data_IF_723493282076
#
_entry.id   IF_723493282076
#
_cell.length_a   1.000
_cell.length_b   1.000
_cell.length_c   1.000
_cell.angle_alpha   90.00
_cell.angle_beta   90.00
_cell.angle_gamma   90.00
#
_symmetry.space_group_name_H-M   'P 1'
#
loop_
_entity.id
_entity.type
_entity.pdbx_description
1 polymer ?
#
# COMPACT_ATOMS: atom_id res chain seq x y z
N UNK A 1 -21.89 -4.93 -8.45
CA UNK A 1 -21.63 -6.66 -8.20
C UNK A 1 -20.09 -6.34 -8.61
N UNK A 2 -19.60 -6.03 -9.80
CA UNK A 2 -18.40 -5.44 -9.98
C UNK A 2 -17.23 -4.62 -8.50
N UNK A 3 -17.08 -3.76 -8.06
CA UNK A 3 -16.96 -3.54 -6.67
C UNK A 3 -16.81 -4.65 -5.80
N UNK A 4 -17.45 -5.60 -5.45
CA UNK A 4 -17.41 -6.47 -4.46
C UNK A 4 -16.33 -7.43 -4.69
N UNK A 5 -16.61 -7.85 -6.02
CA UNK A 5 -15.18 -8.69 -6.96
C UNK A 5 -13.64 -8.25 -6.43
N UNK A 6 -14.12 -7.15 -7.25
CA UNK A 6 -12.79 -6.36 -7.13
C UNK A 6 -12.32 -6.39 -5.60
N UNK A 7 -13.11 -6.25 -4.87
CA UNK A 7 -12.59 -5.48 -2.80
C UNK A 7 -12.35 -7.21 -2.46
N UNK A 8 -12.54 -8.31 -3.41
CA UNK A 8 -12.53 -9.68 -2.83
C UNK A 8 -11.23 -10.41 -3.62
N UNK A 9 -10.93 -9.76 -4.76
CA UNK A 9 -9.89 -10.15 -5.79
C UNK A 9 -8.55 -9.70 -4.77
N UNK A 10 -8.38 -8.36 -4.24
CA UNK A 10 -7.94 -7.47 -3.58
C UNK A 10 -7.25 -7.97 -2.40
N UNK A 11 -8.18 -8.47 -1.31
CA UNK A 11 -8.06 -8.92 -0.36
C UNK A 11 -7.02 -10.85 -0.31
N UNK A 12 -7.27 -11.19 -1.41
CA UNK A 12 -7.06 -12.31 -1.61
C UNK A 12 -5.40 -12.25 -2.27
N UNK A 13 -4.75 -11.29 -3.13
CA UNK A 13 -4.14 -10.55 -3.56
C UNK A 13 -3.28 -10.16 -1.89
N UNK A 14 -3.96 -9.40 -1.22
CA UNK A 14 -2.90 -9.09 0.23
C UNK A 14 -2.55 -10.48 0.84
N UNK A 15 -3.74 -11.25 0.95
CA UNK A 15 -3.56 -11.83 1.81
C UNK A 15 -2.41 -13.04 1.70
N UNK A 16 -2.68 -13.15 -0.19
CA UNK A 16 -1.35 -14.34 -0.90
C UNK A 16 0.52 -13.58 -0.44
N UNK A 17 0.35 -11.97 -0.46
CA UNK A 17 1.47 -11.13 -0.41
C UNK A 17 2.21 -11.40 0.84
N UNK A 18 1.08 -11.08 1.87
CA UNK A 18 1.68 -11.88 3.48
C UNK A 18 2.13 -13.57 3.60
N UNK A 19 1.16 -14.65 2.98
CA UNK A 19 1.47 -15.63 2.86
C UNK A 19 2.94 -15.69 2.48
N UNK A 20 3.20 -15.60 1.14
CA UNK A 20 4.77 -14.97 0.77
C UNK A 20 5.83 -14.50 1.51
N UNK A 21 5.33 -13.58 2.15
CA UNK A 21 6.35 -12.89 2.70
C UNK A 21 6.42 -13.92 4.46
N UNK A 22 5.32 -14.76 4.89
CA UNK A 22 5.91 -15.43 5.84
C UNK A 22 6.36 -16.41 5.76
N UNK A 23 6.17 -17.19 4.50
CA UNK A 23 7.23 -17.93 4.41
C UNK A 23 8.73 -17.91 3.62
N UNK A 24 8.95 -16.38 3.17
CA UNK A 24 10.54 -16.19 2.96
C UNK A 24 11.02 -15.85 3.88
N UNK A 25 10.35 -15.09 4.70
CA UNK A 25 10.92 -14.09 5.61
C UNK A 25 10.54 -15.04 7.17
N UNK A 26 9.52 -14.86 7.32
CA UNK A 26 9.41 -15.64 8.46
C UNK A 26 10.16 -16.82 9.07
N UNK A 27 9.55 -18.11 7.83
CA UNK A 27 9.84 -19.51 8.21
C UNK A 27 11.23 -20.08 7.19
N UNK A 28 11.80 -18.63 6.50
CA UNK A 28 12.73 -18.83 5.68
C UNK A 28 12.62 -20.02 5.02
N UNK A 29 11.80 -20.61 4.04
CA UNK A 29 11.17 -21.94 3.20
C UNK A 29 11.23 -20.64 1.49
N UNK A 30 11.83 -19.25 1.32
CA UNK A 30 12.13 -19.14 0.26
C UNK A 30 13.11 -20.05 -1.07
N UNK A 31 12.78 -20.03 -1.93
CA UNK A 31 13.24 -21.16 -2.96
C UNK A 31 14.97 -21.38 -3.19
N UNK A 32 15.07 -22.18 -2.97
CA UNK A 32 16.90 -22.73 -2.76
C UNK A 32 17.06 -22.91 -4.69
N UNK A 33 18.37 -23.09 -4.95
CA UNK A 33 19.03 -23.26 -6.46
C UNK A 33 18.08 -24.24 -7.20
N UNK A 34 17.47 -25.13 -6.60
CA UNK A 34 17.08 -26.10 -7.26
C UNK A 34 15.32 -26.09 -7.13
N UNK A 35 14.64 -24.73 -6.88
CA UNK A 35 13.27 -24.31 -6.55
C UNK A 35 12.85 -25.00 -5.22
N UNK A 36 13.66 -25.64 -4.27
CA UNK A 36 13.09 -26.27 -2.80
C UNK A 36 13.36 -25.31 -1.80
N UNK A 37 12.40 -25.27 -0.72
CA UNK A 37 11.93 -24.49 0.45
C UNK A 37 13.50 -24.85 1.24
N UNK A 38 14.06 -23.92 1.09
CA UNK A 38 15.53 -23.63 1.93
C UNK A 38 15.62 -24.52 3.24
N UNK A 39 14.80 -23.52 4.77
CA UNK A 39 15.10 -24.05 5.65
C UNK A 39 14.86 -25.94 5.57
N UNK A 40 13.41 -25.80 5.42
CA UNK A 40 12.87 -27.08 5.04
C UNK A 40 13.66 -28.20 4.20
N UNK A 41 14.69 -28.21 3.40
CA UNK A 41 14.92 -28.75 2.55
C UNK A 41 16.76 -29.09 3.99
N UNK A 42 16.79 -28.46 4.71
CA UNK A 42 18.52 -28.91 5.51
C UNK A 42 18.84 -27.42 5.18
N UNK A 43 18.87 -26.20 4.58
CA UNK A 43 19.51 -24.86 4.28
C UNK A 43 19.85 -25.02 5.87
N UNK A 44 21.65 -24.22 5.73
CA UNK A 44 22.33 -23.81 6.62
C UNK A 44 21.99 -22.36 7.18
N UNK A 45 21.78 -22.63 8.60
CA UNK A 45 20.75 -21.72 9.09
C UNK A 45 21.85 -20.91 10.17
N UNK A 46 22.29 -19.81 10.82
CA UNK A 46 23.25 -18.95 11.77
C UNK A 46 22.03 -18.22 12.56
N UNK A 47 22.71 -18.74 13.96
CA UNK A 47 21.94 -17.74 15.28
C UNK A 47 22.47 -16.19 14.73
N UNK A 48 21.05 -15.37 15.27
CA UNK A 48 21.79 -14.04 15.00
C UNK A 48 21.10 -13.27 16.44
N UNK A 49 21.97 -12.67 16.93
CA UNK A 49 22.01 -12.08 18.30
C UNK A 49 20.89 -10.78 18.18
N UNK A 50 20.93 -9.79 17.46
CA UNK A 50 19.45 -9.05 16.80
C UNK A 50 18.51 -9.45 17.16
N UNK A 51 18.13 -10.02 16.81
CA UNK A 51 16.81 -11.18 16.40
C UNK A 51 16.30 -11.99 17.48
N UNK A 52 17.58 -12.64 17.62
CA UNK A 52 17.67 -13.84 19.20
C UNK A 52 16.67 -15.13 18.21
N UNK A 53 17.08 -15.02 17.11
CA UNK A 53 16.38 -16.34 16.44
C UNK A 53 17.45 -16.70 15.66
N UNK A 54 17.57 -17.76 14.58
CA UNK A 54 18.36 -18.33 13.88
C UNK A 54 18.13 -17.81 12.29
N UNK A 55 18.61 -17.36 11.10
CA UNK A 55 18.32 -16.84 9.96
C UNK A 55 19.17 -17.67 9.00
N UNK A 56 18.72 -17.42 7.69
CA UNK A 56 19.72 -18.44 6.78
C UNK A 56 20.88 -17.69 6.61
N UNK A 57 22.33 -19.08 6.36
CA UNK A 57 23.47 -18.55 6.31
C UNK A 57 23.44 -17.33 4.85
N UNK A 58 24.22 -16.31 4.84
CA UNK A 58 24.22 -15.70 3.96
C UNK A 58 23.12 -14.23 3.82
N UNK A 59 22.60 -14.13 5.01
CA UNK A 59 21.69 -12.99 5.31
C UNK A 59 22.01 -12.29 6.44
N UNK A 60 21.71 -11.09 6.44
CA UNK A 60 22.41 -10.22 7.55
C UNK A 60 20.69 -9.36 7.90
N UNK A 61 21.04 -8.72 9.27
CA UNK A 61 20.03 -7.85 10.21
C UNK A 61 20.41 -6.25 10.17
N UNK A 62 20.31 -5.51 9.31
CA UNK A 62 19.78 -4.23 9.29
C UNK A 62 18.81 -3.46 10.07
N UNK A 63 19.43 -2.39 10.50
CA UNK A 63 18.52 -1.08 11.18
C UNK A 63 17.76 -0.87 9.92
N UNK A 64 16.05 -0.14 9.90
CA UNK A 64 15.14 0.34 9.38
C UNK A 64 16.12 1.66 8.31
N UNK A 65 17.03 2.43 9.43
CA UNK A 65 17.36 3.62 8.94
C UNK A 65 18.75 3.22 7.86
N UNK A 66 19.22 2.09 8.25
CA UNK A 66 20.31 1.59 6.96
C UNK A 66 19.79 0.42 6.00
N UNK A 67 18.66 0.36 6.50
CA UNK A 67 17.99 -0.68 4.74
C UNK A 67 17.47 -0.33 4.05
N UNK A 68 16.69 1.00 4.77
CA UNK A 68 15.51 1.70 3.81
C UNK A 68 16.12 3.47 3.49
N UNK A 69 14.85 3.73 2.65
CA UNK A 69 14.85 5.53 3.23
C UNK A 69 13.51 5.82 4.02
N UNK A 70 13.89 6.08 5.48
CA UNK A 70 12.93 6.55 6.34
C UNK A 70 12.56 8.26 6.39
N UNK A 71 11.84 9.06 5.81
CA UNK A 71 11.06 10.10 5.76
C UNK A 71 10.27 10.91 6.65
N UNK A 72 10.57 11.43 7.27
CA UNK A 72 9.13 12.47 8.25
C UNK A 72 8.48 13.03 7.18
N UNK A 73 6.84 13.52 7.33
CA UNK A 73 6.68 14.80 7.07
C UNK A 73 6.88 15.71 7.35
N UNK A 74 6.58 16.72 6.25
CA UNK A 74 6.60 17.99 6.41
C UNK A 74 5.49 18.70 7.47
N UNK A 75 5.95 20.16 8.26
CA UNK A 75 5.03 20.26 9.29
C UNK A 75 4.12 21.55 8.51
N UNK A 76 2.99 21.34 7.59
CA UNK A 76 1.97 22.38 7.18
C UNK A 76 1.79 23.09 8.30
N UNK A 77 1.71 24.14 7.63
CA UNK A 77 0.67 25.19 8.63
C UNK A 77 -0.83 24.84 8.50
N UNK A 78 -1.26 24.80 9.89
CA UNK A 78 -2.82 24.39 9.95
C UNK A 78 -3.88 25.86 9.25
N UNK A 79 -3.24 26.69 9.26
CA UNK A 79 -4.15 28.36 8.58
C UNK A 79 -3.69 28.03 7.14
N UNK A 80 -2.73 27.30 6.50
CA UNK A 80 -2.47 27.15 5.16
C UNK A 80 -3.53 26.08 4.32
N UNK A 81 -4.38 25.27 5.30
CA UNK A 81 -4.57 24.26 4.91
C UNK A 81 -6.05 24.61 4.09
N UNK A 82 -6.68 23.96 2.71
CA UNK A 82 -7.63 24.32 2.00
C UNK A 82 -8.53 23.07 1.68
N UNK A 83 -10.07 23.41 1.42
CA UNK A 83 -10.29 21.98 0.81
C UNK A 83 -10.29 22.40 -0.77
N UNK A 84 -10.05 23.68 -1.41
CA UNK A 84 -9.91 23.85 -2.57
C UNK A 84 -8.61 23.00 -3.07
N UNK A 85 -8.85 22.57 -4.47
CA UNK A 85 -7.75 21.59 -5.08
C UNK A 85 -6.64 22.80 -5.30
N UNK A 86 -5.43 22.32 -4.78
CA UNK A 86 -4.32 23.20 -5.13
C UNK A 86 -3.32 22.02 -5.24
N UNK A 87 -1.88 22.53 -6.47
CA UNK A 87 -1.03 21.42 -6.19
C UNK A 87 -0.25 21.00 -5.51
N UNK A 88 -0.53 21.21 -3.82
CA UNK A 88 0.24 20.37 -3.07
C UNK A 88 -1.13 19.33 -2.25
N UNK A 89 -1.12 18.26 -2.81
CA UNK A 89 -2.19 17.40 -1.76
C UNK A 89 -1.84 16.85 -0.31
N UNK A 90 -2.71 16.81 0.63
CA UNK A 90 -1.70 16.73 2.10
C UNK A 90 -2.17 15.30 2.77
N UNK A 91 -1.54 14.44 3.02
CA UNK A 91 -1.73 13.00 3.45
C UNK A 91 -1.61 12.71 4.81
N UNK A 92 -2.77 12.67 5.56
CA UNK A 92 -2.93 12.96 7.27
C UNK A 92 -2.82 11.38 7.78
N UNK A 93 -2.59 11.09 9.11
CA UNK A 93 -2.83 9.69 9.78
C UNK A 93 -3.94 8.94 8.72
N UNK A 94 -5.27 10.07 9.11
CA UNK A 94 -6.65 9.38 9.08
C UNK A 94 -6.66 8.89 7.31
N UNK A 95 -5.70 9.51 6.09
CA UNK A 95 -6.20 9.42 4.88
C UNK A 95 -5.35 8.26 5.09
N UNK A 96 -4.33 7.62 5.75
CA UNK A 96 -3.48 6.04 5.24
C UNK A 96 -4.18 4.88 4.74
N UNK A 97 -5.40 4.82 5.77
CA UNK A 97 -6.08 3.27 5.33
C UNK A 97 -7.11 3.49 4.34
N UNK A 98 -7.58 4.67 3.90
CA UNK A 98 -8.17 5.32 2.94
C UNK A 98 -7.48 5.09 1.64
N UNK A 99 -6.46 5.55 1.94
CA UNK A 99 -5.19 5.71 0.04
C UNK A 99 -5.85 6.67 -0.71
N UNK A 100 -6.68 7.60 0.31
CA UNK A 100 -7.08 9.19 -0.78
C UNK A 100 -6.95 9.76 0.40
N UNK A 101 -6.57 11.55 0.19
CA UNK A 101 -6.82 12.47 0.56
C UNK A 101 -8.00 13.67 -0.17
N UNK A 102 -8.67 14.48 0.61
CA UNK A 102 -9.07 15.66 0.43
C UNK A 102 -8.25 16.80 0.83
N UNK A 103 -7.73 16.51 1.71
CA UNK A 103 -6.70 18.12 2.13
C UNK A 103 -5.63 18.53 1.39
N UNK A 104 -5.83 20.09 1.15
CA UNK A 104 -4.47 20.15 -0.20
C UNK A 104 -3.94 21.71 1.01
N UNK A 105 -3.01 21.82 0.58
CA UNK A 105 -2.39 23.32 1.87
C UNK A 105 -1.99 24.38 0.45
N UNK A 106 -2.42 25.72 0.58
CA UNK A 106 -1.88 26.49 -0.18
C UNK A 106 -0.12 26.75 0.19
N UNK A 107 0.49 26.05 0.71
CA UNK A 107 2.20 26.27 1.09
C UNK A 107 2.74 25.31 0.14
N UNK A 108 3.55 25.59 -0.38
CA UNK A 108 4.84 24.84 -1.01
C UNK A 108 6.05 24.18 -0.23
N UNK A 109 6.08 23.20 -0.70
CA UNK A 109 7.04 22.01 -0.02
C UNK A 109 7.72 21.38 -0.97
N UNK A 110 8.84 20.85 -0.56
CA UNK A 110 9.97 20.22 -0.99
C UNK A 110 9.74 18.94 -1.40
N UNK A 111 10.04 18.54 -2.61
CA UNK A 111 9.70 17.37 -3.15
C UNK A 111 10.56 16.18 -3.01
N UNK A 112 11.52 16.04 -1.51
CA UNK A 112 11.71 15.46 -0.88
C UNK A 112 10.24 14.19 -0.05
N UNK A 113 9.52 15.08 0.22
CA UNK A 113 8.06 14.89 1.48
C UNK A 113 7.46 14.36 -0.06
N UNK A 114 7.74 14.19 -1.34
CA UNK A 114 6.30 14.06 -2.05
C UNK A 114 6.27 11.85 -2.22
N UNK A 115 5.08 11.82 -2.44
CA UNK A 115 4.95 10.09 -2.01
C UNK A 115 4.86 9.71 -3.45
N UNK A 116 5.19 8.45 -3.40
CA UNK A 116 4.93 7.94 -4.53
C UNK A 116 4.04 6.36 -4.42
N UNK A 117 3.69 6.31 -5.23
CA UNK A 117 3.19 4.31 -5.26
C UNK A 117 4.03 3.35 -4.68
N UNK A 118 3.34 2.91 -3.96
CA UNK A 118 3.95 1.71 -3.41
C UNK A 118 5.00 2.29 -1.99
N UNK A 119 4.88 3.13 -1.91
CA UNK A 119 5.53 3.84 -0.19
C UNK A 119 4.50 3.44 0.91
N UNK A 120 5.28 2.92 1.95
CA UNK A 120 4.56 2.36 3.08
C UNK A 120 4.81 3.39 3.95
N UNK A 121 3.18 3.98 4.18
CA UNK A 121 3.33 5.06 5.75
C UNK A 121 2.76 4.86 6.55
N UNK A 122 3.22 5.36 7.34
CA UNK A 122 2.90 4.89 9.19
C UNK A 122 2.16 5.89 9.83
N UNK A 123 1.25 6.30 10.37
CA UNK A 123 0.66 7.15 11.39
C UNK A 123 1.44 7.74 12.98
N UNK A 124 2.04 8.19 13.07
CA UNK A 124 3.02 8.40 14.32
C UNK A 124 1.97 8.84 15.86
N UNK A 125 0.64 9.07 15.63
CA UNK A 125 -0.21 9.84 16.84
C UNK A 125 -0.94 9.06 16.44
N UNK A 126 -1.56 9.01 17.56
CA UNK A 126 -3.09 7.85 18.21
C UNK A 126 -3.50 6.71 17.47
N UNK A 127 -4.19 6.76 16.52
CA UNK A 127 -4.56 5.17 15.65
C UNK A 127 -2.70 5.30 14.78
N UNK A 128 -1.95 4.12 14.58
CA UNK A 128 -1.13 3.65 14.05
C UNK A 128 -1.00 2.92 12.61
N UNK A 129 -2.16 3.79 12.04
CA UNK A 129 -2.13 3.04 10.68
C UNK A 129 -1.09 2.90 9.94
N UNK A 130 -0.84 1.93 8.90
CA UNK A 130 0.02 1.34 8.37
C UNK A 130 -0.38 1.05 6.86
N UNK A 131 -0.14 1.66 5.81
CA UNK A 131 -0.52 1.12 4.88
C UNK A 131 0.17 1.43 2.90
N UNK A 132 -0.02 0.89 2.52
CA UNK A 132 0.77 1.36 1.20
C UNK A 132 0.16 2.56 0.62
N UNK A 133 0.24 3.43 0.41
CA UNK A 133 0.30 4.87 -0.73
C UNK A 133 0.37 4.33 -2.35
N UNK A 134 -0.73 4.95 -2.97
CA UNK A 134 -1.33 4.51 -4.21
C UNK A 134 -1.41 5.59 -5.47
N UNK A 135 -0.92 6.82 -4.87
CA UNK A 135 -0.93 7.39 -6.46
C UNK A 135 0.49 8.26 -5.49
N UNK A 136 1.02 9.61 -6.92
CA UNK A 136 2.16 10.03 -6.75
C UNK A 136 2.25 11.37 -6.80
N UNK A 137 1.16 11.99 -6.29
CA UNK A 137 0.18 13.36 -6.41
C UNK A 137 0.02 14.28 -5.07
N UNK A 138 0.87 13.74 -3.60
CA UNK A 138 0.71 13.77 -2.13
C UNK A 138 1.63 13.91 -1.91
N UNK A 139 1.53 14.97 -0.55
CA UNK A 139 2.88 14.95 0.28
C UNK A 139 2.42 14.70 1.79
N UNK A 140 3.55 13.90 2.14
CA UNK A 140 3.74 13.44 3.97
C UNK A 140 3.47 14.82 4.83
N UNK A 141 2.55 14.11 5.42
CA UNK A 141 2.13 15.67 6.71
C UNK A 141 3.08 15.24 7.98
N UNK A 142 3.31 15.75 8.18
CA UNK A 142 4.33 15.75 9.74
C UNK A 142 4.41 15.05 10.96
N UNK A 143 2.59 14.32 11.21
CA UNK A 143 2.46 13.57 11.68
C UNK A 143 2.35 12.04 10.91
N UNK A 144 2.71 12.04 9.93
CA UNK A 144 3.35 10.63 8.89
C UNK A 144 4.41 10.49 9.07
N UNK A 145 5.09 8.96 8.78
CA UNK A 145 6.25 8.74 8.06
C UNK A 145 6.11 8.04 7.11
N UNK A 146 7.23 8.07 5.91
CA UNK A 146 7.36 7.61 5.10
C UNK A 146 8.15 6.06 4.77
N UNK A 147 8.33 5.41 5.00
CA UNK A 147 9.58 3.90 4.51
C UNK A 147 9.37 3.32 2.78
N UNK A 148 10.44 3.82 2.43
CA UNK A 148 10.17 3.64 0.65
C UNK A 148 12.12 3.20 0.98
N UNK A 149 11.61 1.49 -0.06
CA UNK A 149 12.86 0.75 -0.31
C UNK A 149 14.05 1.23 -1.02
N UNK A 150 15.17 1.00 -1.17
CA UNK A 150 16.39 1.81 -1.87
C UNK A 150 15.85 0.88 -3.48
N UNK A 151 16.56 2.30 -4.61
CA UNK A 151 16.20 1.21 -5.43
C UNK A 151 17.53 0.12 -5.94
N UNK A 152 18.64 0.28 -5.60
CA UNK A 152 19.62 -0.99 -5.65
C UNK A 152 18.89 -1.74 -4.58
N UNK A 153 17.89 -1.99 -3.54
CA UNK A 153 17.60 -3.03 -2.60
C UNK A 153 17.05 -4.10 -2.86
N UNK A 154 17.12 -4.73 -2.31
CA UNK A 154 16.49 -6.26 -2.23
C UNK A 154 15.27 -6.11 -1.80
N UNK A 155 14.72 -5.95 -0.98
CA UNK A 155 14.14 -5.42 -0.34
C UNK A 155 12.78 -4.86 -1.21
N UNK A 156 11.24 -5.27 -0.58
CA UNK A 156 10.58 -4.72 -1.53
C UNK A 156 9.59 -4.17 -0.59
N UNK A 157 8.92 -3.17 -1.08
CA UNK A 157 7.20 -2.61 0.23
C UNK A 157 6.58 -3.46 0.90
N UNK A 158 6.29 -4.78 0.15
CA UNK A 158 5.44 -5.78 1.21
C UNK A 158 6.63 -6.30 2.03
N UNK A 159 7.92 -6.04 1.95
CA UNK A 159 8.26 -6.69 3.53
C UNK A 159 8.61 -5.84 4.71
N UNK A 160 8.57 -4.84 4.00
CA UNK A 160 8.65 -3.49 4.87
C UNK A 160 7.07 -3.68 6.01
N UNK A 161 6.04 -3.33 5.17
CA UNK A 161 4.98 -3.45 5.85
C UNK A 161 4.59 -4.50 6.81
N UNK A 162 5.22 -5.72 6.13
CA UNK A 162 4.85 -6.90 7.14
C UNK A 162 5.92 -6.85 8.04
N UNK A 163 7.26 -6.91 7.89
CA UNK A 163 8.40 -6.75 8.63
C UNK A 163 7.94 -5.75 10.12
N UNK A 164 6.74 -4.79 10.07
CA UNK A 164 6.83 -3.59 10.73
C UNK A 164 5.25 -3.95 11.55
N UNK A 165 4.13 -4.13 10.76
CA UNK A 165 3.03 -4.13 11.17
C UNK A 165 2.86 -5.19 12.57
N UNK A 166 4.06 -5.89 12.65
CA UNK A 166 3.49 -6.67 13.81
C UNK A 166 3.90 -6.03 15.47
N UNK A 167 5.06 -4.84 14.98
CA UNK A 167 5.54 -4.18 15.93
C UNK A 167 4.70 -2.95 16.24
N UNK A 168 3.89 -2.58 15.37
CA UNK A 168 2.94 -1.23 14.70
C UNK A 168 1.81 -1.66 15.75
N UNK A 169 1.12 -2.71 15.49
CA UNK A 169 -0.13 -3.57 16.37
C UNK A 169 -0.19 -3.55 17.77
N UNK A 170 0.86 -4.24 18.26
CA UNK A 170 1.18 -4.17 19.38
C UNK A 170 2.09 -3.01 20.37
N UNK A 171 2.68 -2.05 19.65
CA UNK A 171 2.81 -0.38 20.14
C UNK A 171 1.10 0.26 20.57
N UNK A 172 0.02 -0.40 19.54
CA UNK A 172 -1.20 0.78 19.57
C UNK A 172 -1.82 -0.24 20.47
N UNK A 173 -1.47 -1.64 20.94
CA UNK A 173 -2.76 -2.76 21.60
C UNK A 173 -1.78 -1.89 23.18
N UNK A 174 -0.89 -1.66 23.42
CA UNK A 174 -0.27 -1.43 24.87
C UNK A 174 -0.66 0.52 24.82
N UNK A 175 -0.73 0.84 24.14
CA UNK A 175 -0.99 2.64 24.37
C UNK A 175 -2.88 2.78 24.75
N UNK A 176 -3.62 1.71 24.62
CA UNK A 176 -5.24 2.06 24.68
C UNK A 176 -5.57 1.94 26.29
N UNK A 177 -3.99 1.70 27.22
CA UNK A 177 -4.46 2.04 28.81
C UNK A 177 -4.66 3.55 28.93
N UNK A 178 -3.49 4.44 28.50
CA UNK A 178 -3.13 5.99 28.78
C UNK A 178 -2.89 6.84 27.75
N UNK A 179 -2.87 7.77 28.04
CA UNK A 179 -2.69 9.20 27.24
C UNK A 179 -2.39 8.65 25.51
N UNK A 180 -2.73 9.52 24.59
CA UNK A 180 -2.45 8.87 23.18
C UNK A 180 -0.96 8.70 22.74
N UNK A 181 -0.93 7.63 22.17
CA UNK A 181 0.06 6.87 21.89
C UNK A 181 0.77 7.53 20.79
N UNK A 182 2.40 7.83 20.71
CA UNK A 182 3.17 8.49 20.22
C UNK A 182 3.73 7.34 19.65
N UNK A 183 4.22 7.09 17.99
CA UNK A 183 5.53 6.53 17.81
C UNK A 183 6.66 7.47 17.62
N UNK A 184 7.76 6.99 18.42
CA UNK A 184 8.65 8.35 18.69
C UNK A 184 9.83 7.69 17.50
N UNK A 185 10.92 8.48 17.55
CA UNK A 185 11.95 7.87 16.43
C UNK A 185 12.82 6.86 17.22
N UNK A 186 12.59 6.92 18.21
CA UNK A 186 13.86 5.75 19.09
C UNK A 186 12.95 4.38 18.55
N UNK A 187 11.40 4.33 19.17
CA UNK A 187 10.72 3.04 18.62
C UNK A 187 11.06 2.77 17.12
N UNK A 188 11.50 3.65 16.15
CA UNK A 188 11.42 2.91 14.78
C UNK A 188 13.20 2.97 14.76
N UNK A 189 14.19 3.51 15.63
CA UNK A 189 15.72 3.04 15.34
C UNK A 189 15.75 1.49 16.21
N UNK A 190 14.70 0.69 17.01
CA UNK A 190 14.74 0.03 17.14
C UNK A 190 14.06 -1.51 16.45
N UNK A 191 13.86 -1.24 15.08
CA UNK A 191 13.10 -1.93 14.33
C UNK A 191 14.47 -2.19 12.66
N UNK A 192 14.10 -3.52 12.88
CA UNK A 192 15.05 -4.08 12.02
C UNK A 192 14.75 -4.85 10.95
N UNK A 193 15.22 -4.88 9.85
CA UNK A 193 14.99 -5.66 8.41
C UNK A 193 15.92 -7.08 8.24
N UNK A 194 15.51 -7.60 7.60
CA UNK A 194 16.20 -9.69 7.50
C UNK A 194 16.10 -9.15 5.74
N UNK A 195 17.94 -9.28 5.45
CA UNK A 195 17.46 -9.53 3.71
C UNK A 195 18.69 -10.10 3.43
N UNK A 196 18.39 -10.61 2.66
CA UNK A 196 19.81 -11.80 1.72
C UNK A 196 21.49 -10.91 1.60
N UNK A 197 21.86 -11.38 1.58
CA UNK A 197 23.04 -10.40 0.97
C UNK A 197 23.93 -10.93 -0.48
N UNK A 198 22.74 -12.20 -0.84
CA UNK A 198 23.63 -12.92 -2.22
C UNK A 198 22.25 -13.20 -2.73
N UNK A 199 21.59 -12.30 -3.59
CA UNK A 199 21.10 -12.15 -4.53
C UNK A 199 20.74 -13.18 -6.25
N UNK A 200 21.97 -13.66 -6.14
CA UNK A 200 21.99 -14.73 -7.23
C UNK A 200 20.87 -15.67 -7.77
N UNK A 201 20.50 -16.23 -6.98
CA UNK A 201 19.47 -17.38 -7.28
C UNK A 201 17.68 -16.81 -6.76
N UNK A 202 17.68 -15.65 -5.88
CA UNK A 202 16.39 -15.93 -5.20
C UNK A 202 16.03 -14.16 -5.48
N UNK A 203 14.84 -13.73 -6.01
CA UNK A 203 14.76 -12.28 -6.28
C UNK A 203 13.67 -12.36 -5.92
N UNK A 204 12.86 -12.06 -4.41
CA UNK A 204 11.71 -11.38 -3.75
C UNK A 204 11.34 -10.50 -4.10
N UNK A 205 12.21 -9.18 -4.45
CA UNK A 205 11.48 -8.03 -4.90
C UNK A 205 10.86 -8.10 -6.05
N UNK A 206 11.51 -8.37 -6.95
CA UNK A 206 10.84 -8.81 -8.53
C UNK A 206 8.96 -9.72 -7.93
N UNK A 207 8.94 -10.41 -7.46
CA UNK A 207 7.62 -11.23 -7.50
C UNK A 207 7.04 -10.22 -6.33
N UNK A 208 7.58 -9.62 -4.80
CA UNK A 208 6.39 -9.19 -4.19
C UNK A 208 6.03 -8.09 -4.80
N UNK A 209 6.93 -6.95 -5.49
CA UNK A 209 6.74 -5.90 -6.68
C UNK A 209 5.71 -6.02 -7.29
N UNK A 210 6.04 -6.91 -8.00
CA UNK A 210 4.78 -7.40 -8.60
C UNK A 210 3.17 -7.63 -8.23
N UNK A 211 3.15 -8.00 -7.22
CA UNK A 211 2.48 -8.08 -6.22
C UNK A 211 1.52 -6.93 -6.08
N UNK A 212 2.45 -6.20 -5.44
CA UNK A 212 2.06 -4.69 -5.12
C UNK A 212 1.42 -3.70 -6.78
N UNK A 213 1.98 -4.38 -7.72
CA UNK A 213 1.41 -3.62 -8.43
C UNK A 213 -0.02 -4.08 -8.70
N UNK A 214 0.05 -4.59 -9.03
CA UNK A 214 -1.08 -5.43 -8.94
C UNK A 214 -1.98 -5.26 -7.87
N UNK A 215 -1.89 -5.18 -6.59
CA UNK A 215 -2.63 -4.55 -5.29
C UNK A 215 -2.96 -2.70 -6.26
N UNK A 216 -2.42 -2.49 -6.05
CA UNK A 216 -2.23 -0.67 -6.12
C UNK A 216 -3.21 -0.88 -7.62
N UNK A 217 -2.80 -1.07 -8.55
CA UNK A 217 -3.51 -1.44 -9.69
C UNK A 217 -5.51 -1.24 -9.51
N UNK A 218 -5.37 -2.51 -8.65
CA UNK A 218 -6.97 -3.00 -8.38
C UNK A 218 -7.60 -1.84 -7.30
N UNK A 219 -6.97 -1.63 -6.18
CA UNK A 219 -7.40 -0.33 -5.04
C UNK A 219 -7.56 1.05 -6.47
N UNK A 220 -6.69 1.41 -7.15
CA UNK A 220 -7.35 2.53 -8.42
C UNK A 220 -8.51 2.21 -8.80
N UNK A 221 -8.39 1.22 -9.45
CA UNK A 221 -9.98 0.39 -10.36
C UNK A 221 -11.03 1.23 -9.12
N UNK A 222 -11.18 -0.24 -8.25
CA UNK A 222 -11.93 0.50 -6.97
C UNK A 222 -11.99 1.58 -6.76
N UNK A 223 -11.41 2.39 -5.63
CA UNK A 223 -12.05 3.71 -6.10
C UNK A 223 -12.67 4.65 -7.53
N UNK A 224 -11.64 4.59 -8.64
CA UNK A 224 -12.14 5.07 -9.77
C UNK A 224 -13.96 4.60 -10.29
N UNK A 225 -14.52 3.34 -9.56
CA UNK A 225 -15.85 3.01 -9.73
C UNK A 225 -16.43 3.45 -8.77
N UNK A 226 -15.91 3.33 -7.15
CA UNK A 226 -16.75 4.27 -6.30
C UNK A 226 -16.68 5.42 -6.82
N UNK A 227 -16.26 6.20 -7.51
CA UNK A 227 -15.98 7.75 -7.78
C UNK A 227 -17.36 7.69 -8.47
N UNK A 228 -17.40 7.36 -9.54
CA UNK A 228 -18.47 6.86 -10.64
C UNK A 228 -19.69 6.83 -10.39
N UNK A 229 -19.85 5.46 -9.44
CA UNK A 229 -20.78 4.80 -8.78
C UNK A 229 -21.98 6.19 -8.15
N UNK A 230 -21.14 6.51 -7.22
CA UNK A 230 -21.31 8.02 -6.16
C UNK A 230 -21.91 9.08 -6.93
N UNK A 231 -21.20 9.61 -8.28
CA UNK A 231 -21.59 10.85 -9.01
C UNK A 231 -23.03 9.74 -10.05
N UNK A 232 -23.09 8.95 -10.10
CA UNK A 232 -23.76 8.50 -11.16
C UNK A 232 -25.37 8.04 -10.45
N UNK A 233 -25.15 7.34 -9.60
CA UNK A 233 -26.84 7.24 -8.28
C UNK A 233 -27.31 8.28 -8.05
N UNK A 234 -26.99 9.33 -7.98
CA UNK A 234 -27.65 10.43 -7.25
C UNK A 234 -28.66 11.09 -8.92
N UNK A 235 -28.03 10.85 -10.00
CA UNK A 235 -28.42 11.44 -11.24
C UNK A 235 -29.28 9.86 -11.84
N UNK A 236 -29.37 8.92 -11.55
CA UNK A 236 -30.42 8.13 -12.19
C UNK A 236 -31.92 7.55 -11.00
N UNK A 237 -31.35 8.09 -9.66
CA UNK A 237 -32.27 8.55 -8.77
C UNK A 237 -33.61 9.23 -9.07
N UNK A 238 -33.26 10.38 -9.64
CA UNK A 238 -33.47 11.67 -10.54
C UNK A 238 -34.07 12.09 -11.64
N UNK A 239 -33.88 10.66 -12.26
CA UNK A 239 -33.96 10.31 -13.69
C UNK A 239 -33.87 11.16 -14.66
N UNK A 240 -32.57 12.20 -14.41
CA UNK A 240 -31.55 12.40 -14.56
C UNK A 240 -31.06 11.87 -16.06
N UNK A 241 -30.66 10.86 -15.81
CA UNK A 241 -30.08 9.14 -16.31
C UNK A 241 -30.93 8.20 -16.84
N UNK A 242 -31.00 7.41 -17.91
CA UNK A 242 -31.55 6.16 -18.24
C UNK A 242 -30.23 5.41 -18.22
N UNK A 243 -30.82 4.01 -17.96
CA UNK A 243 -29.97 2.69 -18.50
C UNK A 243 -30.46 2.05 -19.90
N UNK A 244 -29.62 2.27 -21.15
CA UNK A 244 -30.47 1.47 -21.76
C UNK A 244 -29.96 -0.08 -21.74
N UNK A 245 -31.09 -0.86 -21.72
CA UNK A 245 -31.23 -2.24 -21.49
C UNK A 245 -31.02 -3.05 -22.66
N UNK A 246 -31.44 -2.21 -23.86
CA UNK A 246 -31.63 -2.84 -25.26
C UNK A 246 -30.24 -3.62 -26.27
N UNK A 247 -29.12 -3.42 -25.47
CA UNK A 247 -27.76 -4.09 -25.76
C UNK A 247 -27.53 -5.20 -25.89
N UNK A 248 -26.93 -5.87 -26.74
CA UNK A 248 -26.85 -7.73 -26.60
C UNK A 248 -25.79 -7.59 -25.63
N UNK A 249 -26.02 -8.82 -24.44
CA UNK A 249 -25.19 -9.31 -23.23
C UNK A 249 -23.73 -8.61 -23.14
N UNK A 250 -22.76 -8.21 -24.58
CA UNK A 250 -21.20 -8.38 -23.57
C UNK A 250 -21.22 -6.96 -23.91
N UNK A 251 -21.94 -6.04 -23.85
CA UNK A 251 -21.63 -4.29 -23.33
C UNK A 251 -22.69 -3.57 -22.67
N UNK A 252 -22.62 -2.90 -21.32
CA UNK A 252 -23.19 -1.87 -20.92
C UNK A 252 -22.89 -0.86 -21.04
N UNK A 253 -23.50 -0.06 -22.16
CA UNK A 253 -23.30 1.49 -21.88
C UNK A 253 -23.73 2.38 -21.22
N UNK A 254 -23.79 3.42 -20.49
CA UNK A 254 -24.40 4.18 -20.10
C UNK A 254 -24.92 5.71 -20.96
N UNK A 255 -25.43 5.87 -21.37
CA UNK A 255 -25.94 6.81 -22.14
C UNK A 255 -26.24 8.15 -21.48
N UNK A 256 -25.38 9.17 -21.68
CA UNK A 256 -25.90 10.30 -21.15
C UNK A 256 -26.20 11.18 -21.52
N UNK A 257 -27.72 11.57 -21.61
CA UNK A 257 -28.59 12.30 -22.65
C UNK A 257 -28.24 13.93 -21.93
N UNK A 258 -26.35 14.74 -22.22
CA UNK A 258 -26.37 15.94 -21.90
C UNK A 258 -26.27 16.59 -23.31
N UNK A 259 -27.15 17.33 -23.46
CA UNK A 259 -26.96 18.39 -24.74
C UNK A 259 -25.45 19.25 -24.77
N UNK A 260 -24.76 18.87 -24.42
CA UNK A 260 -23.00 19.70 -24.72
C UNK A 260 -21.67 18.77 -24.29
N UNK A 261 -21.74 17.50 -23.57
CA UNK A 261 -20.33 16.90 -23.51
C UNK A 261 -20.40 15.53 -23.70
N UNK A 262 -19.20 15.53 -24.55
CA UNK A 262 -19.23 14.16 -25.59
C UNK A 262 -18.21 13.54 -24.39
N UNK A 263 -18.74 12.29 -23.78
CA UNK A 263 -18.31 11.51 -23.01
C UNK A 263 -17.66 10.12 -23.23
N UNK A 264 -15.95 9.60 -23.83
CA UNK A 264 -15.89 8.66 -24.41
C UNK A 264 -16.46 7.82 -23.13
N UNK A 265 -17.02 6.26 -23.87
CA UNK A 265 -17.29 5.31 -23.44
C UNK A 265 -16.37 4.11 -22.70
N UNK A 266 -16.49 3.52 -21.91
CA UNK A 266 -15.51 2.63 -21.34
C UNK A 266 -15.71 1.10 -21.53
N UNK A 267 -15.49 0.60 -22.51
CA UNK A 267 -16.01 -0.67 -22.64
C UNK A 267 -15.35 -1.74 -21.86
N UNK A 268 -16.06 -2.45 -21.14
CA UNK A 268 -15.70 -3.53 -20.17
C UNK A 268 -16.26 -4.85 -21.10
N UNK A 269 -15.14 -5.70 -21.45
CA UNK A 269 -15.47 -6.99 -22.07
C UNK A 269 -15.63 -8.30 -21.05
N UNK A 270 -17.18 -8.44 -20.65
CA UNK A 270 -16.76 -9.83 -19.73
C UNK A 270 -17.28 -11.18 -20.37
N UNK A 271 -15.91 -11.61 -20.48
CA UNK A 271 -15.55 -12.49 -20.61
C UNK A 271 -16.34 -13.91 -20.43
N UNK A 272 -17.36 -14.79 -20.29
CA UNK A 272 -17.96 -15.87 -20.14
C UNK A 272 -16.84 -16.99 -19.52
N UNK A 273 -16.73 -17.40 -18.23
CA UNK A 273 -16.47 -18.44 -18.06
C UNK A 273 -17.44 -19.72 -17.74
N UNK A 274 -17.65 -20.49 -18.61
CA UNK A 274 -18.65 -21.40 -18.92
C UNK A 274 -18.27 -22.60 -17.96
N UNK A 275 -18.84 -23.35 -17.34
CA UNK A 275 -18.77 -24.81 -16.67
C UNK A 275 -17.71 -24.38 -15.11
#
# INVERSE_FOLDING_TARGET
>A
MQSRYDCWVNHNLEAMAKQLYDYWFVQFDFPDENGKPYKSSGGKMVWNEKLKREIPEGWEVKSIFEAISVQYGFPFSTEQFTEERTNVQVVRIRDILEGTTSAYSLEDTDEKYRLNEGDVLVGMDGNFHINFWHNNEAYLNQRCVRLRPYSDSDISSIQILHSISPYIKAKEQNAKGSTVGHLSDKDLKGLNLVQSINTMHFNSRKTLDGLLSLIIRNKKEILSLTKLRDSLLPLLMNGQVSVNYDLPNSHIYFALEYSTVSFIACTCNLTQIGH
#
